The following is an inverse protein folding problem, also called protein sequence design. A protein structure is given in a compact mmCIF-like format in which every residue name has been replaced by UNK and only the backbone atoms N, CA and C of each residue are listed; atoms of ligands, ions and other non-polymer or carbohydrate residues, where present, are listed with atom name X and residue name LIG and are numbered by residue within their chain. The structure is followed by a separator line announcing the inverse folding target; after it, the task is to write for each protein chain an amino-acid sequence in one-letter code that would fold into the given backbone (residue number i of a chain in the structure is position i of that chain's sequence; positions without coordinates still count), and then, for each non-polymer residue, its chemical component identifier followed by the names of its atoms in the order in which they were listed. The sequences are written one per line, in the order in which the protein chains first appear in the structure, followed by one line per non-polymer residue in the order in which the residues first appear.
data_IF_860231039094
#
_entry.id   IF_860231039094
#
_cell.length_a   1.000
_cell.length_b   1.000
_cell.length_c   1.000
_cell.angle_alpha   90.00
_cell.angle_beta   90.00
_cell.angle_gamma   90.00
#
_symmetry.space_group_name_H-M   'P 1'
#
loop_
_entity.id
_entity.type
_entity.pdbx_description
1 polymer ?
#
# COMPACT_ATOMS: atom_id res chain seq x y z
N UNK A 1 50.64 7.00 -23.55
CA UNK A 1 50.17 5.66 -22.28
C UNK A 1 49.56 6.06 -20.92
N UNK A 2 48.44 6.16 -21.11
CA UNK A 2 47.25 6.08 -20.12
C UNK A 2 46.20 4.99 -20.39
N UNK A 3 46.49 4.74 -19.10
CA UNK A 3 45.60 3.59 -18.37
C UNK A 3 43.62 3.92 -18.70
N UNK A 4 43.01 3.90 -19.35
CA UNK A 4 41.25 3.70 -18.75
C UNK A 4 41.07 2.89 -17.79
N UNK A 5 40.74 3.17 -16.86
CA UNK A 5 40.04 2.58 -15.77
C UNK A 5 38.65 2.25 -15.71
N UNK A 6 38.37 1.02 -16.13
CA UNK A 6 37.00 0.27 -16.62
C UNK A 6 36.44 0.05 -15.22
N UNK A 7 35.06 0.90 -14.91
CA UNK A 7 34.25 1.27 -13.71
C UNK A 7 33.76 -0.54 -14.29
N UNK A 8 34.15 -1.06 -13.07
CA UNK A 8 32.74 -2.38 -12.90
C UNK A 8 31.61 -2.10 -13.11
N UNK A 9 30.68 -2.67 -13.40
CA UNK A 9 29.21 -2.59 -13.39
C UNK A 9 29.14 -4.00 -12.29
N UNK A 10 28.68 -2.80 -11.35
CA UNK A 10 28.38 -3.76 -9.72
C UNK A 10 27.13 -4.56 -10.28
N UNK A 11 26.87 -5.68 -10.44
CA UNK A 11 25.62 -6.13 -10.79
C UNK A 11 24.80 -6.08 -9.40
N UNK A 12 23.73 -5.20 -10.02
CA UNK A 12 22.47 -5.46 -8.26
C UNK A 12 22.44 -6.90 -7.96
N UNK A 13 22.16 -7.35 -6.92
CA UNK A 13 21.54 -8.42 -6.80
C UNK A 13 20.43 -9.16 -7.38
N UNK A 14 20.27 -9.97 -7.46
CA UNK A 14 18.77 -10.78 -7.65
C UNK A 14 17.85 -10.45 -7.14
N UNK A 15 17.03 -10.00 -7.19
CA UNK A 15 15.27 -9.91 -6.85
C UNK A 15 15.17 -10.06 -5.09
N UNK A 16 15.57 -8.79 -4.32
CA UNK A 16 14.42 -8.67 -3.40
C UNK A 16 13.10 -8.74 -3.86
N UNK A 17 12.39 -9.63 -4.00
CA UNK A 17 10.53 -9.75 -3.88
C UNK A 17 10.27 -8.26 -3.39
N UNK A 18 9.95 -7.54 -4.42
CA UNK A 18 8.94 -5.83 -3.62
C UNK A 18 8.31 -6.11 -2.67
N UNK A 19 8.90 -5.48 -1.41
CA UNK A 19 7.58 -5.47 -0.09
C UNK A 19 6.19 -4.51 -1.10
N UNK A 20 5.06 -5.42 -0.36
CA UNK A 20 3.99 -4.57 -0.56
C UNK A 20 3.49 -4.04 0.48
N UNK A 21 3.14 -2.67 0.39
CA UNK A 21 2.37 -1.81 1.28
C UNK A 21 0.95 -1.55 1.04
N UNK A 22 0.74 -1.02 1.85
CA UNK A 22 -0.86 -0.46 1.87
C UNK A 22 -1.10 1.23 2.41
N UNK A 23 -1.86 1.70 1.62
CA UNK A 23 -1.88 3.22 2.06
C UNK A 23 -2.97 3.96 2.15
N UNK A 24 -3.71 4.10 2.87
CA UNK A 24 -5.39 4.80 2.85
C UNK A 24 -5.44 5.72 3.89
N UNK A 25 -6.55 6.91 3.65
CA UNK A 25 -6.45 7.76 4.84
C UNK A 25 -8.23 7.05 5.76
N UNK A 26 -8.27 7.27 6.58
CA UNK A 26 -9.63 6.75 7.50
C UNK A 26 -9.98 7.90 8.64
N UNK A 27 -11.64 8.26 9.07
CA UNK A 27 -11.79 8.69 9.92
C UNK A 27 -11.58 7.92 11.47
N UNK A 28 -11.61 8.34 12.54
CA UNK A 28 -11.42 6.86 13.93
C UNK A 28 -11.58 6.15 13.99
N UNK A 29 -13.00 5.98 13.37
CA UNK A 29 -14.00 5.05 13.31
C UNK A 29 -13.75 3.92 11.89
N UNK A 30 -12.60 4.49 11.33
CA UNK A 30 -12.79 3.58 9.71
C UNK A 30 -13.54 4.01 8.78
N UNK A 31 -13.72 4.78 8.66
CA UNK A 31 -14.31 5.30 7.54
C UNK A 31 -13.63 5.61 6.42
N UNK A 32 -13.72 5.65 5.15
CA UNK A 32 -12.49 6.06 4.12
C UNK A 32 -13.34 6.35 2.86
N UNK A 33 -14.87 6.33 2.76
CA UNK A 33 -15.24 6.79 1.54
C UNK A 33 -17.23 6.66 1.61
N UNK A 34 -17.34 7.39 0.83
CA UNK A 34 -19.04 7.55 0.81
C UNK A 34 -19.57 7.99 -0.59
N UNK A 35 -20.53 7.29 -0.87
CA UNK A 35 -20.91 7.37 -2.51
C UNK A 35 -19.85 7.87 -3.32
N UNK A 36 -18.65 6.80 -3.29
CA UNK A 36 -17.64 6.86 -4.26
C UNK A 36 -16.72 8.10 -4.42
N UNK A 37 -16.41 8.65 -2.98
CA UNK A 37 -15.84 9.99 -2.36
C UNK A 37 -15.40 9.65 -1.67
N UNK A 38 -14.35 10.87 -0.79
CA UNK A 38 -13.62 10.85 0.79
C UNK A 38 -14.74 11.88 0.86
N UNK A 39 -14.95 11.62 2.09
CA UNK A 39 -16.03 12.81 2.84
C UNK A 39 -15.33 13.82 3.34
N UNK A 40 -13.75 13.97 3.17
CA UNK A 40 -12.87 15.50 3.39
C UNK A 40 -12.30 15.62 2.61
N UNK A 41 -11.92 16.69 2.75
CA UNK A 41 -10.12 17.55 1.98
C UNK A 41 -9.07 17.51 2.90
N UNK A 42 -8.36 17.07 2.73
CA UNK A 42 -7.35 17.20 3.54
C UNK A 42 -5.70 16.94 2.41
N UNK A 43 -5.22 18.17 2.19
CA UNK A 43 -4.26 18.08 1.03
C UNK A 43 -2.86 17.96 1.55
N UNK A 44 -2.80 17.40 2.40
CA UNK A 44 -1.60 17.03 3.59
C UNK A 44 -1.26 15.59 2.52
N UNK A 45 -2.37 14.58 3.03
CA UNK A 45 -2.65 13.71 3.13
C UNK A 45 -2.18 12.99 1.71
N UNK A 46 -2.81 13.93 0.67
CA UNK A 46 -2.80 13.88 -1.22
C UNK A 46 -1.35 14.08 -1.08
N UNK A 47 -0.53 15.09 -0.95
CA UNK A 47 1.19 15.03 -0.46
C UNK A 47 1.73 14.49 -0.28
N UNK A 48 1.00 13.45 1.14
CA UNK A 48 1.94 12.31 1.15
C UNK A 48 1.81 11.56 0.45
N UNK A 49 0.13 10.73 0.49
CA UNK A 49 0.45 9.59 -0.57
C UNK A 49 0.70 9.91 -1.89
N UNK A 50 1.15 11.13 -2.63
CA UNK A 50 1.82 11.72 -3.91
C UNK A 50 3.23 10.95 -3.28
N UNK A 51 3.73 11.58 -2.51
CA UNK A 51 5.26 11.58 -2.35
C UNK A 51 5.77 10.13 -2.14
N UNK A 52 4.70 9.65 -1.50
CA UNK A 52 5.01 7.83 -0.91
C UNK A 52 4.96 6.84 -2.76
N UNK A 53 4.11 7.19 -2.98
CA UNK A 53 3.59 6.54 -4.36
C UNK A 53 4.43 6.75 -5.47
N UNK A 54 4.59 7.88 -5.41
CA UNK A 54 5.02 7.79 -7.20
C UNK A 54 7.05 7.45 -7.16
N UNK A 55 6.49 7.04 -8.49
CA UNK A 55 8.13 5.85 -8.87
C UNK A 55 7.55 4.79 -8.70
N UNK A 56 6.76 4.05 -8.19
CA UNK A 56 6.07 2.84 -7.47
C UNK A 56 5.13 2.30 -8.51
N UNK A 57 4.90 0.80 -8.79
CA UNK A 57 3.74 0.80 -9.22
C UNK A 57 2.49 0.56 -8.49
N UNK A 58 1.02 1.14 -8.39
CA UNK A 58 0.18 1.01 -7.74
C UNK A 58 -1.03 -0.28 -7.88
N UNK A 59 -1.40 -0.70 -7.01
CA UNK A 59 -2.87 -1.29 -7.48
C UNK A 59 -4.07 -1.30 -6.51
N UNK A 60 -4.97 -0.96 -7.39
CA UNK A 60 -6.46 -0.34 -7.22
C UNK A 60 -7.53 -1.20 -7.76
N UNK A 61 -8.95 -1.42 -6.91
CA UNK A 61 -9.99 -1.42 -7.31
C UNK A 61 -10.67 -0.56 -8.61
N UNK A 62 -11.30 -1.04 -9.43
CA UNK A 62 -11.81 -0.04 -10.96
C UNK A 62 -12.67 1.28 -10.05
N UNK A 63 -13.19 0.97 -9.16
CA UNK A 63 -14.35 1.89 -8.65
C UNK A 63 -13.39 2.56 -7.60
N UNK A 64 -12.15 2.90 -7.50
CA UNK A 64 -11.04 3.53 -6.89
C UNK A 64 -10.38 4.40 -8.49
N UNK A 65 -10.25 3.84 -9.25
CA UNK A 65 -9.62 4.37 -10.56
C UNK A 65 -10.79 5.14 -10.79
N UNK A 66 -12.24 4.87 -11.06
CA UNK A 66 -13.39 5.61 -11.50
C UNK A 66 -12.99 6.91 -11.00
N UNK A 67 -13.14 6.79 -9.52
CA UNK A 67 -13.02 8.04 -8.30
C UNK A 67 -11.96 9.58 -8.29
N UNK A 68 -11.22 8.34 -9.16
CA UNK A 68 -9.90 9.79 -9.52
C UNK A 68 -10.72 10.64 -10.81
N UNK A 69 -10.53 11.90 -10.45
CA UNK A 69 -10.61 13.02 -11.65
C UNK A 69 -9.92 12.74 -13.44
N UNK A 70 -10.39 12.44 -14.54
CA UNK A 70 -10.19 12.08 -15.56
C UNK A 70 -8.68 12.90 -15.76
N UNK A 71 -8.17 14.19 -15.14
CA UNK A 71 -6.86 14.38 -15.33
C UNK A 71 -5.76 14.22 -14.94
N UNK A 72 -6.35 13.37 -13.56
CA UNK A 72 -5.33 12.73 -12.88
C UNK A 72 -5.25 11.24 -13.05
N UNK A 73 -5.90 10.89 -13.93
CA UNK A 73 -5.93 9.36 -14.50
C UNK A 73 -4.98 9.48 -16.02
N UNK A 74 -4.34 8.73 -16.04
CA UNK A 74 -3.69 7.68 -14.81
C UNK A 74 -2.59 8.72 -14.09
N UNK A 75 -2.39 7.75 -12.73
CA UNK A 75 -2.01 8.43 -11.61
C UNK A 75 0.03 9.31 -12.31
N UNK A 76 0.43 10.03 -12.58
CA UNK A 76 1.93 10.56 -13.07
C UNK A 76 2.89 9.58 -12.05
N UNK A 77 3.48 9.14 -13.12
CA UNK A 77 5.04 8.54 -12.64
C UNK A 77 4.68 7.29 -12.17
N UNK A 78 4.04 6.64 -12.37
CA UNK A 78 3.29 5.09 -11.54
C UNK A 78 2.88 4.35 -12.92
N UNK A 79 2.86 3.00 -12.25
CA UNK A 79 2.68 2.00 -12.85
C UNK A 79 1.24 1.80 -12.28
N UNK A 80 0.13 2.07 -12.89
CA UNK A 80 -1.28 1.81 -12.66
C UNK A 80 -1.98 0.88 -12.91
N UNK A 81 -2.19 -0.34 -12.26
CA UNK A 81 -3.17 -1.63 -12.28
C UNK A 81 -4.32 -2.10 -11.87
N UNK A 82 -5.00 -2.21 -12.29
CA UNK A 82 -6.51 -1.77 -11.74
C UNK A 82 -7.35 -3.38 -11.88
N UNK A 83 -7.80 -3.87 -11.14
CA UNK A 83 -8.39 -5.17 -10.81
C UNK A 83 -9.81 -4.93 -11.30
N UNK A 84 -10.38 -5.69 -12.16
CA UNK A 84 -11.22 -5.70 -12.42
C UNK A 84 -11.62 -6.69 -13.64
N UNK A 85 -12.74 -7.24 -13.50
CA UNK A 85 -13.31 -8.34 -14.51
C UNK A 85 -13.90 -8.04 -15.75
N UNK A 86 -13.57 -6.73 -16.18
CA UNK A 86 -13.91 -5.85 -17.13
C UNK A 86 -13.14 -4.88 -17.87
N UNK A 87 -12.20 -5.42 -18.23
CA UNK A 87 -11.03 -4.65 -18.84
C UNK A 87 -11.33 -3.48 -19.77
N UNK A 88 -12.02 -3.74 -20.89
CA UNK A 88 -12.64 -2.75 -22.02
C UNK A 88 -13.14 -1.37 -21.22
N UNK A 89 -13.39 -1.55 -20.14
CA UNK A 89 -14.33 -0.55 -18.95
C UNK A 89 -13.53 0.09 -18.31
N UNK A 90 -11.85 -0.07 -18.17
CA UNK A 90 -10.75 0.74 -17.68
C UNK A 90 -10.79 1.89 -18.72
N UNK A 91 -11.07 3.36 -19.15
CA UNK A 91 -10.78 4.38 -19.52
C UNK A 91 -8.97 5.11 -19.14
N UNK A 92 -8.33 4.62 -20.05
CA UNK A 92 -6.86 4.82 -20.31
C UNK A 92 -6.51 6.18 -19.65
N UNK A 93 -7.44 7.00 -20.16
CA UNK A 93 -7.37 8.31 -19.69
C UNK A 93 -6.56 8.92 -20.93
N UNK A 94 -6.35 10.60 -21.20
CA UNK A 94 -5.30 10.76 -21.85
C UNK A 94 -3.76 11.63 -21.34
N UNK A 95 -3.77 11.34 -19.69
CA UNK A 95 -2.62 11.47 -19.36
C UNK A 95 -1.32 10.50 -19.83
N UNK A 96 -0.44 11.21 -20.06
CA UNK A 96 0.96 9.68 -20.51
C UNK A 96 1.33 9.15 -18.78
N UNK A 97 1.20 7.71 -18.80
CA UNK A 97 1.68 7.28 -17.80
C UNK A 97 0.84 5.34 -18.36
N UNK A 98 1.35 4.14 -17.43
CA UNK A 98 0.84 2.89 -18.03
C UNK A 98 -0.04 2.53 -17.37
N UNK A 99 -1.02 1.91 -17.85
CA UNK A 99 -2.45 1.57 -17.24
C UNK A 99 -2.39 0.04 -17.93
N UNK A 100 -2.22 -1.07 -16.66
CA UNK A 100 -2.80 -2.33 -16.70
C UNK A 100 -3.61 -2.72 -16.01
N UNK A 101 -4.65 -3.78 -16.11
CA UNK A 101 -5.52 -4.39 -15.76
C UNK A 101 -5.36 -5.84 -15.54
N UNK A 102 -5.72 -6.34 -14.75
CA UNK A 102 -5.30 -7.33 -13.96
C UNK A 102 -7.01 -8.21 -13.34
N UNK A 103 -7.41 -9.43 -13.59
CA UNK A 103 -8.32 -9.81 -13.15
C UNK A 103 -8.84 -10.41 -11.58
N UNK A 104 -7.73 -10.18 -10.86
CA UNK A 104 -7.40 -10.84 -9.34
C UNK A 104 -6.12 -10.03 -8.53
N UNK A 105 -6.18 -10.05 -7.42
CA UNK A 105 -4.61 -9.27 -6.73
C UNK A 105 -3.88 -10.14 -6.99
N UNK A 106 -3.83 -11.69 -6.94
CA UNK A 106 -2.32 -12.23 -7.54
C UNK A 106 -1.66 -11.84 -8.94
N UNK A 107 -2.52 -11.40 -9.81
CA UNK A 107 -2.16 -11.14 -11.51
C UNK A 107 -1.78 -9.49 -10.98
N UNK A 108 -2.20 -8.81 -10.87
CA UNK A 108 -1.75 -7.83 -10.20
C UNK A 108 -0.51 -7.38 -9.67
N UNK A 109 -0.24 -8.14 -8.84
CA UNK A 109 0.73 -8.27 -7.89
C UNK A 109 1.89 -8.77 -8.90
N UNK A 110 2.00 -9.84 -10.03
CA UNK A 110 2.50 -10.09 -11.13
C UNK A 110 2.82 -8.90 -11.99
N UNK A 111 2.12 -8.37 -12.55
CA UNK A 111 2.17 -7.62 -13.43
C UNK A 111 3.37 -6.21 -12.37
N UNK A 112 2.78 -5.82 -11.02
CA UNK A 112 3.46 -4.72 -10.57
C UNK A 112 5.08 -5.13 -10.15
N UNK A 113 5.38 -6.73 -10.18
CA UNK A 113 6.72 -7.28 -9.89
C UNK A 113 7.31 -6.74 -10.71
N UNK A 114 7.01 -6.76 -12.50
CA UNK A 114 8.22 -6.66 -13.76
C UNK A 114 7.63 -5.16 -14.07
N UNK A 115 7.14 -4.24 -13.53
CA UNK A 115 6.83 -2.89 -13.59
C UNK A 115 7.93 -1.99 -13.18
N UNK A 116 8.63 -1.09 -13.42
CA UNK A 116 9.47 0.39 -13.09
C UNK A 116 9.26 0.61 -11.49
N UNK A 117 10.01 0.38 -10.28
CA UNK A 117 10.00 1.04 -9.44
C UNK A 117 9.38 -0.46 -8.37
N UNK A 118 9.27 -1.11 -9.14
CA UNK A 118 8.79 -3.16 -8.08
C UNK A 118 9.83 -3.24 -6.63
N UNK A 119 10.69 -2.39 -6.56
CA UNK A 119 11.05 -2.90 -5.15
C UNK A 119 10.23 -2.42 -4.36
N UNK A 120 9.11 -1.17 -4.22
CA UNK A 120 7.86 -1.11 -3.21
C UNK A 120 6.96 -1.37 -4.41
N UNK A 121 5.72 -2.04 -3.85
CA UNK A 121 4.39 -1.97 -4.55
C UNK A 121 3.26 -1.23 -3.32
N UNK A 122 2.48 -0.35 -4.19
CA UNK A 122 1.45 -0.08 -3.07
C UNK A 122 -0.13 -0.14 -3.35
N UNK A 123 -0.75 -0.94 -2.61
CA UNK A 123 -2.21 -1.39 -2.61
C UNK A 123 -3.02 0.37 -2.38
N UNK A 124 -3.39 0.81 -2.99
CA UNK A 124 -4.05 1.79 -2.82
C UNK A 124 -5.75 1.74 -2.92
N UNK A 125 -6.48 0.94 -2.77
CA UNK A 125 -7.79 0.98 -2.20
C UNK A 125 -8.30 0.17 -3.59
N UNK A 126 -10.17 0.15 -3.40
CA UNK A 126 -10.81 0.48 -2.51
C UNK A 126 -11.00 -0.90 -1.34
N UNK A 127 -11.78 -0.57 -0.64
CA UNK A 127 -11.86 -1.71 0.83
C UNK A 127 -12.06 -2.91 0.41
N UNK A 128 -12.42 -3.57 -0.70
CA UNK A 128 -12.40 -4.93 -1.61
C UNK A 128 -10.97 -5.23 -1.74
N UNK A 129 -10.48 -4.67 -2.50
CA UNK A 129 -8.67 -4.85 -2.88
C UNK A 129 -8.20 -4.64 -1.48
N UNK A 130 -8.39 -4.15 -0.53
CA UNK A 130 -7.23 -4.14 0.80
C UNK A 130 -7.80 -5.15 1.69
N UNK A 131 -9.04 -5.82 1.77
CA UNK A 131 -9.55 -7.47 2.27
C UNK A 131 -9.06 -8.41 1.40
N UNK A 132 -8.75 -8.16 0.50
CA UNK A 132 -7.84 -9.29 -0.71
C UNK A 132 -6.57 -9.00 -0.04
N UNK A 133 -5.45 -8.23 -0.40
CA UNK A 133 -4.73 -8.29 -0.21
C UNK A 133 -4.09 -8.29 0.90
N UNK A 134 -4.64 -8.21 2.61
CA UNK A 134 -4.61 -8.62 3.55
C UNK A 134 -4.51 -10.33 3.82
N UNK A 135 -5.74 -10.45 3.39
CA UNK A 135 -5.92 -12.06 3.38
C UNK A 135 -4.89 -12.76 2.75
N UNK A 136 -4.39 -12.33 1.46
CA UNK A 136 -3.00 -12.87 0.43
C UNK A 136 -1.65 -13.30 1.49
N UNK A 137 -1.85 -14.75 1.40
CA UNK A 137 -0.46 -15.63 2.67
C UNK A 137 0.46 -15.20 0.83
N UNK A 138 0.26 -15.77 -0.26
CA UNK A 138 1.53 -15.79 -0.89
C UNK A 138 2.07 -14.18 -1.47
N UNK A 139 1.00 -13.08 -1.33
CA UNK A 139 1.58 -11.58 -1.62
C UNK A 139 0.99 -11.28 -0.57
N UNK A 140 1.60 -11.26 1.11
CA UNK A 140 0.83 -10.60 1.90
C UNK A 140 1.63 -9.24 2.15
N UNK A 141 0.74 -8.01 2.71
CA UNK A 141 0.99 -6.84 2.77
C UNK A 141 1.83 -7.05 4.28
N UNK A 142 2.66 -6.34 4.52
CA UNK A 142 3.44 -6.51 5.72
C UNK A 142 3.76 -4.73 6.27
N UNK A 143 3.46 -3.79 5.69
CA UNK A 143 2.96 -2.34 5.88
C UNK A 143 1.87 -1.95 5.09
N UNK A 144 1.08 -0.96 6.23
CA UNK A 144 0.02 0.45 6.29
C UNK A 144 0.63 1.78 6.55
N UNK A 145 0.31 1.95 5.83
CA UNK A 145 0.59 3.44 6.24
C UNK A 145 -0.99 4.31 6.09
N UNK A 146 -1.38 4.84 7.11
CA UNK A 146 -2.73 4.76 7.90
C UNK A 146 -2.90 6.78 7.87
N UNK A 147 -3.28 7.40 7.76
CA UNK A 147 -3.50 8.61 7.31
C UNK A 147 -5.25 8.32 8.52
N UNK A 148 -4.85 8.81 9.83
CA UNK A 148 -6.20 8.85 11.05
C UNK A 148 -6.78 10.50 11.12
N UNK A 149 -7.47 10.69 10.84
CA UNK A 149 -8.19 12.09 10.62
C UNK A 149 -9.38 12.02 11.98
N UNK A 150 -9.22 13.51 12.34
CA UNK A 150 -10.16 13.25 14.04
C UNK A 150 -11.69 13.89 12.90
N UNK A 151 -12.30 13.11 12.56
CA UNK A 151 -13.45 13.96 11.61
C UNK A 151 -14.10 12.44 12.25
N UNK A 152 -15.51 13.19 12.75
CA UNK A 152 -17.03 12.21 12.79
C UNK A 152 -17.88 11.90 11.21
N UNK A 153 -17.78 11.33 10.57
CA UNK A 153 -18.04 10.86 9.43
C UNK A 153 -19.18 9.80 9.03
N UNK A 154 -20.18 9.89 8.11
CA UNK A 154 -20.95 9.09 7.78
C UNK A 154 -20.06 8.12 6.60
N UNK A 155 -20.41 6.94 6.33
CA UNK A 155 -19.42 6.58 5.20
C UNK A 155 -20.24 5.01 4.98
N UNK A 156 -20.31 4.93 3.21
CA UNK A 156 -20.64 3.15 3.35
C UNK A 156 -19.34 2.38 2.70
N UNK A 157 -18.10 3.02 3.25
CA UNK A 157 -17.05 1.86 2.90
C UNK A 157 -15.81 2.31 4.06
N UNK A 158 -15.70 1.17 4.75
CA UNK A 158 -14.56 1.25 5.49
C UNK A 158 -13.28 0.85 5.14
N UNK A 159 -12.36 1.27 6.00
CA UNK A 159 -10.97 0.35 6.09
C UNK A 159 -10.82 -0.86 6.48
N UNK A 160 -10.11 -2.03 5.98
CA UNK A 160 -9.69 -3.45 6.52
C UNK A 160 -9.30 -2.92 8.46
N UNK A 161 -9.96 -4.05 9.25
CA UNK A 161 -9.43 -4.08 10.47
C UNK A 161 -7.96 -4.50 10.20
N UNK A 162 -7.17 -4.04 11.11
CA UNK A 162 -6.36 -4.67 10.92
C UNK A 162 -6.08 -5.45 12.45
N UNK A 163 -5.30 -6.88 13.01
CA UNK A 163 -5.81 -7.70 13.84
C UNK A 163 -4.26 -7.09 14.74
N UNK A 164 -4.28 -7.57 15.97
CA UNK A 164 -3.44 -7.34 17.10
C UNK A 164 -1.89 -7.57 16.94
N UNK A 165 -1.50 -8.35 15.48
CA UNK A 165 -0.36 -9.21 15.10
C UNK A 165 0.38 -7.81 14.32
N UNK A 166 -0.18 -6.18 14.26
CA UNK A 166 0.10 -5.00 13.19
C UNK A 166 0.76 -4.53 15.05
N UNK A 167 1.97 -4.07 14.69
CA UNK A 167 3.00 -3.34 15.89
C UNK A 167 2.39 -1.75 14.93
N UNK A 168 2.16 -0.76 15.74
CA UNK A 168 1.91 0.71 15.18
C UNK A 168 3.22 1.25 15.48
N UNK A 169 3.48 2.39 14.68
CA UNK A 169 4.04 3.48 15.36
C UNK A 169 3.83 4.98 14.29
N UNK A 170 4.17 5.61 15.10
CA UNK A 170 3.97 7.36 14.17
C UNK A 170 5.00 7.10 13.13
N UNK A 171 4.56 7.87 12.05
CA UNK A 171 5.05 8.53 10.84
C UNK A 171 5.18 10.35 11.16
N UNK A 172 4.07 10.84 11.55
CA UNK A 172 3.53 12.07 11.72
C UNK A 172 2.33 12.28 13.32
N UNK A 173 2.95 12.86 14.05
CA UNK A 173 2.12 12.88 14.99
C UNK A 173 1.04 13.58 15.56
N UNK A 174 0.17 14.11 15.90
CA UNK A 174 -1.18 15.21 15.74
C UNK A 174 -1.09 16.30 15.14
N UNK A 175 -1.67 16.47 14.16
CA UNK A 175 -0.98 17.73 13.48
C UNK A 175 -2.81 18.31 13.15
N UNK A 176 -2.33 20.01 12.53
CA UNK A 176 -3.54 20.45 12.30
C UNK A 176 -3.60 20.75 10.32
N UNK A 177 -4.70 19.95 9.98
CA UNK A 177 -4.46 20.58 8.39
C UNK A 177 -4.51 22.06 8.02
N UNK A 178 -4.21 23.01 7.24
CA UNK A 178 -4.83 24.07 6.00
C UNK A 178 -6.12 24.17 6.29
N UNK A 179 -7.25 22.95 6.25
CA UNK A 179 -8.59 22.57 6.15
C UNK A 179 -9.22 22.84 7.60
N UNK A 180 -8.22 22.59 8.96
CA UNK A 180 -8.82 22.82 9.87
C UNK A 180 -9.00 21.69 10.71
N UNK A 181 -8.70 20.29 9.84
CA UNK A 181 -9.07 19.09 10.49
C UNK A 181 -8.03 18.53 11.27
N UNK A 182 -7.71 17.99 12.17
CA UNK A 182 -6.91 16.89 12.98
C UNK A 182 -6.62 15.68 12.25
N UNK A 183 -5.14 15.70 12.02
CA UNK A 183 -4.86 13.96 11.78
C UNK A 183 -3.62 14.05 12.21
N UNK A 184 -3.51 12.29 12.29
CA UNK A 184 -2.29 12.00 12.06
C UNK A 184 -1.71 10.65 10.98
N UNK A 185 -0.46 10.64 10.81
CA UNK A 185 0.02 9.63 9.67
C UNK A 185 0.77 8.27 11.11
N UNK A 186 0.62 7.17 10.46
CA UNK A 186 0.71 5.86 11.65
C UNK A 186 1.43 5.02 10.28
N UNK A 187 2.73 4.28 10.54
CA UNK A 187 2.88 3.24 9.80
C UNK A 187 2.70 2.39 10.79
N UNK A 188 1.95 1.18 10.20
CA UNK A 188 1.46 0.00 10.89
C UNK A 188 2.20 -1.31 10.07
N UNK A 189 2.85 -2.24 10.87
CA UNK A 189 3.71 -3.14 10.38
C UNK A 189 3.57 -4.70 11.00
N UNK A 190 3.33 -5.56 10.15
CA UNK A 190 3.59 -6.78 10.69
C UNK A 190 4.68 -7.74 10.02
N UNK A 191 5.06 -8.57 10.54
CA UNK A 191 6.18 -9.77 10.03
C UNK A 191 5.95 -10.79 9.43
N UNK A 192 6.65 -11.21 8.32
CA UNK A 192 5.81 -11.69 7.28
C UNK A 192 5.78 -13.62 7.60
N UNK A 193 6.00 -13.54 9.15
CA UNK A 193 5.81 -14.77 9.67
C UNK A 193 4.67 -14.60 10.24
N UNK A 194 3.68 -15.71 9.47
CA UNK A 194 2.25 -15.56 10.07
C UNK A 194 2.35 -16.12 11.68
N UNK A 195 0.96 -15.78 12.60
CA UNK A 195 0.86 -16.58 13.67
C UNK A 195 1.25 -18.12 13.29
N UNK A 196 1.82 -18.39 14.36
CA UNK A 196 2.46 -19.21 14.73
C UNK A 196 4.26 -20.04 14.41
N UNK A 197 5.30 -19.82 14.85
CA UNK A 197 6.39 -19.80 15.19
C UNK A 197 6.89 -19.64 16.55
N UNK A 198 6.17 -20.24 17.66
CA UNK A 198 6.29 -20.50 18.71
C UNK A 198 7.53 -21.33 19.07
N UNK A 199 8.70 -20.40 19.18
CA UNK A 199 9.52 -21.16 19.99
C UNK A 199 9.69 -22.25 21.03
N UNK A 200 10.61 -23.11 20.31
CA UNK A 200 10.87 -24.61 20.58
C UNK A 200 11.40 -24.15 22.14
N UNK A 201 10.52 -24.42 23.40
CA UNK A 201 11.26 -24.37 24.80
C UNK A 201 12.43 -25.19 24.72
N UNK A 202 13.60 -23.90 25.48
CA UNK A 202 14.80 -24.69 25.72
C UNK A 202 14.31 -25.49 27.23
N UNK A 203 14.37 -27.00 27.05
CA UNK A 203 14.13 -27.81 28.05
C UNK A 203 15.71 -27.45 29.10
N UNK A 204 15.43 -27.39 30.01
CA UNK A 204 16.81 -27.45 30.44
C UNK A 204 16.83 -28.72 31.30
N UNK A 205 17.77 -29.20 31.22
CA UNK A 205 18.07 -30.78 32.03
C UNK A 205 17.87 -30.66 33.27
N UNK A 206 17.23 -31.41 34.34
CA UNK A 206 17.34 -32.04 35.41
C UNK A 206 18.77 -32.17 35.95
N UNK A 207 19.62 -31.88 36.57
CA UNK A 207 20.17 -32.24 37.49
C UNK A 207 19.95 -33.57 38.17
N UNK A 208 21.44 -34.41 38.18
CA UNK A 208 21.14 -35.79 38.73
C UNK A 208 21.49 -35.36 40.67
N UNK A 209 20.33 -35.99 41.86
CA UNK A 209 20.83 -35.87 42.77
C UNK A 209 21.38 -37.21 43.16
N UNK A 210 22.23 -36.90 44.08
CA UNK A 210 22.76 -38.02 45.10
C UNK A 210 22.46 -38.20 45.91
#
# INVERSE_FOLDING_TARGET
MTAASGQALTSRPAGTVGAIGAIWAQTADGVIGRAGAMPWSLPEDMAFFRRTTTGHPVIMGRRTWESFPERFRPLPGRTNIVITSSPGRVDRGEAPGAVLTAPSYAEAVRLARTSPGAERIWVIGGGEVYRQALADAEHPVTEALVTVIDLDADGDTHAPVLDDGWATEPVLGPSVSRTGLGYRIERRTRDRRGPGGGTPGSGSPAAPVA
#
